data_IF_828678611528
#
_entry.id   IF_828678611528
#
_cell.length_a   1.000
_cell.length_b   1.000
_cell.length_c   1.000
_cell.angle_alpha   90.00
_cell.angle_beta   90.00
_cell.angle_gamma   90.00
#
_symmetry.space_group_name_H-M   'P 1'
#
loop_
_entity.id
_entity.type
_entity.pdbx_description
1 polymer ?
#
# COMPACT_ATOMS: atom_id res chain seq x y z
N UNK A 1 -8.94 -1.64 -10.93
CA UNK A 1 -8.01 -0.17 -11.70
C UNK A 1 -6.99 -0.31 -10.48
N UNK A 2 -5.79 0.00 -10.86
CA UNK A 2 -4.45 -0.09 -9.85
C UNK A 2 -4.22 1.17 -10.23
N UNK A 3 -3.93 2.04 -9.38
CA UNK A 3 -3.37 3.74 -9.25
C UNK A 3 -2.32 3.86 -8.95
N UNK A 4 -1.04 4.79 -9.53
CA UNK A 4 0.13 5.53 -9.21
C UNK A 4 0.35 7.18 -8.73
N UNK A 5 0.69 6.93 -7.68
CA UNK A 5 0.94 8.22 -7.07
C UNK A 5 2.55 8.84 -7.19
N UNK A 6 2.62 10.03 -7.68
CA UNK A 6 4.03 9.96 -7.51
C UNK A 6 3.97 11.40 -7.43
N UNK A 7 5.12 11.71 -6.44
CA UNK A 7 5.68 13.15 -6.11
C UNK A 7 6.98 13.15 -6.06
N UNK A 8 7.62 14.53 -6.94
CA UNK A 8 8.98 14.75 -6.51
C UNK A 8 9.50 15.95 -5.59
N UNK A 9 10.59 15.38 -5.27
CA UNK A 9 11.30 16.19 -4.07
C UNK A 9 12.98 16.49 -4.15
N UNK A 10 13.12 17.86 -3.74
CA UNK A 10 14.51 17.62 -3.31
C UNK A 10 15.42 17.84 -2.40
N UNK A 11 16.39 17.12 -2.10
CA UNK A 11 17.30 17.20 -1.17
C UNK A 11 18.18 17.61 -1.02
N UNK A 12 18.92 18.27 0.39
CA UNK A 12 19.93 19.43 0.78
C UNK A 12 20.98 18.39 0.82
N UNK A 13 22.17 19.09 0.29
CA UNK A 13 23.50 18.18 0.92
C UNK A 13 23.63 17.56 2.47
N UNK A 14 23.29 18.72 2.90
CA UNK A 14 23.66 18.44 4.44
C UNK A 14 22.08 17.05 4.77
N UNK A 15 20.86 17.09 4.03
CA UNK A 15 20.37 15.70 4.71
C UNK A 15 20.79 14.68 3.71
N UNK A 16 21.55 14.27 2.64
CA UNK A 16 22.26 13.50 2.49
C UNK A 16 23.61 13.14 2.56
N UNK A 17 24.01 13.98 3.82
CA UNK A 17 25.10 13.41 4.85
C UNK A 17 24.61 12.55 5.88
N UNK A 18 23.66 12.63 6.16
CA UNK A 18 22.28 12.30 7.36
C UNK A 18 23.07 10.39 7.23
N UNK A 19 23.56 10.38 8.72
CA UNK A 19 24.07 8.68 9.07
C UNK A 19 22.55 7.64 8.41
N UNK A 20 21.59 8.09 8.41
CA UNK A 20 20.29 7.53 8.52
C UNK A 20 19.61 8.43 7.63
N UNK A 21 18.79 7.80 6.36
CA UNK A 21 17.37 8.57 6.10
C UNK A 21 16.34 7.67 5.94
N UNK A 22 15.42 7.70 6.35
CA UNK A 22 14.31 7.20 6.25
C UNK A 22 12.92 7.53 5.53
N UNK A 23 12.04 6.78 4.76
CA UNK A 23 11.03 7.45 4.63
C UNK A 23 10.19 6.53 5.47
N UNK A 24 8.63 7.44 6.41
CA UNK A 24 7.92 7.10 7.12
C UNK A 24 6.40 7.61 6.33
N UNK A 25 5.50 6.07 6.44
CA UNK A 25 4.45 6.52 6.16
C UNK A 25 3.13 5.89 7.45
N UNK A 26 2.79 7.02 7.60
CA UNK A 26 1.90 7.11 8.71
C UNK A 26 1.04 5.96 8.73
N UNK A 27 -0.06 6.65 7.45
CA UNK A 27 -0.92 5.65 7.02
C UNK A 27 -0.64 5.79 5.38
N UNK A 28 -1.35 4.21 4.96
CA UNK A 28 -1.42 4.02 3.77
C UNK A 28 -2.53 3.21 3.16
N UNK A 29 -3.69 3.50 2.28
CA UNK A 29 -4.66 2.44 2.31
C UNK A 29 -4.31 1.80 0.77
N UNK A 30 -3.99 0.67 0.72
CA UNK A 30 -3.53 -0.19 1.56
C UNK A 30 -2.44 -1.10 1.00
N UNK A 31 -2.69 -1.33 -0.02
CA UNK A 31 -1.57 -2.46 -0.60
C UNK A 31 -0.73 -1.75 -2.09
N UNK A 32 0.26 -1.62 -1.34
CA UNK A 32 0.88 -0.36 -2.60
C UNK A 32 2.46 -1.35 -2.56
N UNK A 33 3.24 -1.12 -3.54
CA UNK A 33 4.51 -1.42 -3.87
C UNK A 33 5.36 0.11 -3.83
N UNK A 34 6.26 0.78 -3.24
CA UNK A 34 7.03 1.78 -3.03
C UNK A 34 8.13 1.81 -3.80
N UNK A 35 8.69 2.77 -4.82
CA UNK A 35 10.01 3.11 -5.13
C UNK A 35 10.37 4.34 -4.89
N UNK A 36 11.63 4.53 -4.84
CA UNK A 36 12.21 5.96 -4.69
C UNK A 36 13.65 5.74 -6.03
N UNK A 37 12.62 6.46 -7.18
CA UNK A 37 13.89 6.68 -7.68
C UNK A 37 13.57 5.31 -8.59
N UNK A 38 14.97 4.56 -9.00
CA UNK A 38 14.96 3.59 -9.42
C UNK A 38 14.81 2.13 -8.49
N UNK A 39 14.91 2.27 -7.13
CA UNK A 39 14.68 1.64 -5.96
C UNK A 39 13.71 0.97 -5.97
N UNK A 40 13.29 -0.41 -5.50
CA UNK A 40 12.15 -0.62 -4.66
C UNK A 40 12.86 -0.76 -3.28
N UNK A 41 11.64 -0.24 -2.41
CA UNK A 41 11.97 0.33 -1.25
C UNK A 41 11.12 -0.59 -0.21
N UNK A 42 10.13 -0.57 -0.75
CA UNK A 42 9.21 -2.09 0.08
C UNK A 42 7.57 -1.73 -0.16
N UNK A 43 6.77 -2.87 0.54
CA UNK A 43 5.66 -2.92 0.12
C UNK A 43 4.82 -3.11 1.56
N UNK A 44 3.90 -2.62 0.75
CA UNK A 44 2.93 -1.86 2.20
C UNK A 44 1.52 -3.40 1.83
N UNK A 45 0.61 -4.15 3.12
CA UNK A 45 -0.29 -4.99 2.80
C UNK A 45 -1.37 -4.38 4.11
N UNK A 46 -1.52 -3.28 5.02
CA UNK A 46 -2.44 -2.56 5.83
C UNK A 46 -2.63 -1.49 6.49
N UNK A 47 -3.84 -0.90 6.28
CA UNK A 47 -4.28 0.47 6.57
C UNK A 47 -4.19 0.76 7.39
N UNK A 48 -3.27 0.05 9.00
CA UNK A 48 -3.83 0.20 9.92
C UNK A 48 -2.79 0.63 10.76
N UNK A 49 -1.32 0.19 10.33
CA UNK A 49 -0.36 0.42 11.09
C UNK A 49 0.69 1.42 9.88
N UNK A 50 1.54 2.19 10.31
CA UNK A 50 2.79 2.91 9.86
C UNK A 50 3.35 1.82 9.21
N UNK A 51 4.38 2.40 8.16
CA UNK A 51 5.48 1.89 7.68
C UNK A 51 6.92 2.65 7.82
N UNK A 52 8.00 2.28 8.20
CA UNK A 52 9.57 3.04 7.94
C UNK A 52 9.94 2.14 7.24
N UNK A 53 10.61 2.72 6.31
CA UNK A 53 11.84 2.46 5.13
C UNK A 53 12.98 3.10 5.42
N UNK A 54 14.24 2.53 5.66
CA UNK A 54 15.14 2.35 5.45
C UNK A 54 15.89 2.56 4.14
N UNK A 55 16.42 4.20 3.97
CA UNK A 55 16.84 4.54 2.68
C UNK A 55 18.51 4.38 2.63
N UNK A 56 18.50 3.51 1.10
CA UNK A 56 19.93 3.37 0.86
C UNK A 56 20.68 4.96 0.34
N UNK A 57 21.59 5.47 0.81
CA UNK A 57 22.08 6.36 0.37
C UNK A 57 22.29 6.11 -1.57
N UNK A 58 22.43 4.92 -1.80
CA UNK A 58 22.60 4.76 -3.16
C UNK A 58 21.41 5.09 -3.94
N UNK A 59 20.04 5.10 -3.74
CA UNK A 59 18.71 5.42 -4.38
C UNK A 59 18.45 6.81 -3.82
N UNK A 60 19.41 7.76 -3.50
CA UNK A 60 19.13 9.18 -3.47
C UNK A 60 20.17 9.50 -4.18
N UNK A 61 19.37 10.87 -4.58
CA UNK A 61 19.82 12.12 -5.55
C UNK A 61 19.24 13.28 -4.88
N UNK A 62 20.04 14.36 -5.79
CA UNK A 62 19.54 15.86 -5.55
C UNK A 62 17.90 15.69 -5.55
N UNK A 63 17.54 15.52 -6.81
CA UNK A 63 16.27 15.18 -7.41
C UNK A 63 15.69 13.82 -6.97
N UNK A 64 14.82 14.01 -6.51
CA UNK A 64 14.39 12.06 -5.84
C UNK A 64 12.63 12.49 -6.59
N UNK A 65 12.58 11.17 -7.11
CA UNK A 65 10.88 10.78 -7.15
C UNK A 65 10.73 9.63 -6.49
N UNK A 66 9.67 9.51 -5.69
CA UNK A 66 8.90 8.91 -5.13
C UNK A 66 7.72 8.45 -5.78
N UNK A 67 7.51 6.81 -6.03
CA UNK A 67 6.05 6.67 -6.88
C UNK A 67 5.65 5.74 -5.88
N UNK A 68 4.21 5.41 -5.52
CA UNK A 68 3.84 4.41 -4.58
C UNK A 68 2.28 3.66 -5.90
N UNK A 69 2.55 2.38 -5.92
CA UNK A 69 1.47 1.48 -7.07
C UNK A 69 1.15 0.67 -6.17
N UNK A 70 -0.20 1.34 -6.29
CA UNK A 70 -1.42 0.68 -5.36
C UNK A 70 -2.01 -0.28 -6.19
N UNK A 71 -2.45 -1.83 -5.72
CA UNK A 71 -3.15 -2.63 -6.34
C UNK A 71 -4.08 -2.72 -5.59
N UNK A 72 -5.68 -2.88 -6.52
CA UNK A 72 -7.10 -2.63 -6.63
C UNK A 72 -7.13 -3.43 -5.51
N UNK A 73 -7.73 -3.43 -4.54
CA UNK A 73 -8.16 -4.23 -3.33
C UNK A 73 -8.81 -5.50 -3.50
N UNK A 74 -9.92 -4.82 -4.25
CA UNK A 74 -10.84 -6.34 -4.76
C UNK A 74 -9.97 -7.31 -5.41
N UNK A 75 -9.58 -6.97 -6.05
CA UNK A 75 -8.54 -7.97 -6.90
C UNK A 75 -7.19 -8.43 -5.81
N UNK A 76 -6.97 -8.03 -5.13
CA UNK A 76 -6.06 -8.30 -4.11
C UNK A 76 -6.55 -9.09 -2.84
N UNK A 77 -8.18 -9.19 -2.37
CA UNK A 77 -8.55 -9.50 -1.46
C UNK A 77 -9.25 -10.88 -2.55
N UNK A 78 -9.52 -10.87 -3.61
CA UNK A 78 -9.61 -12.27 -4.33
C UNK A 78 -8.67 -12.81 -4.08
N UNK A 79 -7.37 -12.62 -4.76
CA UNK A 79 -6.53 -13.13 -4.94
C UNK A 79 -6.08 -13.94 -3.64
N UNK A 80 -5.88 -13.31 -2.47
CA UNK A 80 -6.03 -13.73 -1.25
C UNK A 80 -6.88 -15.06 -1.15
N UNK A 81 -8.05 -14.66 -1.19
CA UNK A 81 -9.15 -15.68 -0.88
C UNK A 81 -8.69 -17.33 -1.51
N UNK A 82 -8.24 -16.67 -3.27
CA UNK A 82 -8.32 -17.99 -3.95
C UNK A 82 -6.92 -18.75 -3.90
N UNK A 83 -5.61 -17.74 -2.77
CA UNK A 83 -4.80 -18.69 -2.12
C UNK A 83 -5.00 -19.06 -0.82
N UNK A 84 -6.13 -19.57 -0.22
CA UNK A 84 -6.31 -19.60 0.86
C UNK A 84 -7.15 -21.08 0.47
N UNK A 85 -6.18 -21.89 1.42
CA UNK A 85 -7.12 -23.64 1.39
C UNK A 85 -8.15 -23.60 1.55
N UNK A 86 -9.26 -22.70 2.11
CA UNK A 86 -9.97 -23.17 2.94
C UNK A 86 -11.50 -22.03 2.49
N UNK A 87 -12.43 -21.85 2.74
CA UNK A 87 -13.78 -21.03 2.72
C UNK A 87 -13.28 -20.56 3.92
N UNK A 88 -13.84 -19.11 4.11
CA UNK A 88 -13.74 -17.75 5.14
C UNK A 88 -14.72 -17.06 4.92
N UNK A 89 -16.14 -17.01 5.97
CA UNK A 89 -17.35 -16.73 5.77
C UNK A 89 -17.44 -15.09 6.12
N UNK A 90 -18.23 -14.26 5.83
CA UNK A 90 -18.64 -14.42 4.76
C UNK A 90 -18.03 -14.37 3.31
N UNK A 91 -18.19 -14.99 2.13
CA UNK A 91 -18.15 -15.05 0.82
C UNK A 91 -17.74 -13.29 0.28
N UNK A 92 -19.20 -12.82 -0.05
CA UNK A 92 -19.47 -11.50 -0.22
C UNK A 92 -20.88 -10.95 0.58
N UNK A 93 -21.11 -9.48 -0.21
CA UNK A 93 -21.99 -8.77 0.89
C UNK A 93 -23.19 -9.54 0.73
N UNK A 94 -23.99 -8.92 1.32
CA UNK A 94 -25.57 -9.22 0.22
C UNK A 94 -26.01 -8.72 -0.80
N UNK A 95 -26.75 -8.98 -2.00
CA UNK A 95 -26.88 -8.16 -2.77
C UNK A 95 -27.09 -7.03 -3.13
N UNK A 96 -28.29 -6.94 -1.95
CA UNK A 96 -28.92 -5.30 -1.76
C UNK A 96 -27.64 -4.20 -0.95
N UNK A 97 -26.72 -4.15 -0.81
CA UNK A 97 -25.89 -3.81 -0.41
C UNK A 97 -25.10 -3.33 -1.99
N UNK A 98 -25.04 -3.68 -3.05
CA UNK A 98 -24.02 -3.87 -3.95
C UNK A 98 -22.70 -3.68 -4.03
N UNK A 99 -22.31 -4.29 -3.23
CA UNK A 99 -20.65 -4.31 -2.24
C UNK A 99 -19.90 -5.28 -3.25
N UNK A 100 -18.69 -5.16 -2.44
CA UNK A 100 -17.50 -6.30 -3.47
C UNK A 100 -17.33 -7.55 -1.87
N UNK A 101 -16.99 -8.61 -2.79
CA UNK A 101 -16.29 -9.86 -1.93
C UNK A 101 -14.88 -9.86 -0.82
N UNK A 102 -15.00 -10.85 -0.20
CA UNK A 102 -13.79 -11.46 -0.07
C UNK A 102 -12.55 -10.07 1.01
N UNK A 103 -13.67 -9.49 1.92
CA UNK A 103 -13.24 -8.32 2.55
C UNK A 103 -12.13 -8.67 3.95
N UNK A 104 -12.30 -9.77 4.43
CA UNK A 104 -11.72 -10.29 5.24
C UNK A 104 -10.59 -11.09 4.92
N UNK A 105 -10.19 -10.92 3.77
CA UNK A 105 -8.79 -11.02 3.12
C UNK A 105 -7.82 -10.17 3.20
N UNK A 106 -8.12 -9.11 3.53
CA UNK A 106 -7.57 -7.23 3.36
C UNK A 106 -7.11 -7.06 4.46
N UNK A 107 -6.62 -6.36 5.25
CA UNK A 107 -6.47 -5.63 6.37
C UNK A 107 -6.49 -3.79 6.16
N UNK A 108 -8.02 -3.90 5.47
CA UNK A 108 -8.27 -2.05 5.30
C UNK A 108 -9.79 -2.33 5.92
N UNK A 109 -9.98 -0.99 6.01
CA UNK A 109 -11.30 -0.61 7.12
C UNK A 109 -12.75 -1.25 6.03
N UNK A 110 -13.47 -2.54 6.58
CA UNK A 110 -14.49 -3.34 5.65
C UNK A 110 -15.84 -2.90 5.15
N UNK A 111 -15.79 -1.78 5.88
CA UNK A 111 -17.26 -0.97 5.40
C UNK A 111 -16.89 -0.31 4.15
N UNK A 112 -15.91 -0.31 3.73
CA UNK A 112 -15.09 0.01 2.06
C UNK A 112 -15.97 -1.00 0.81
N UNK A 113 -15.92 -2.16 1.98
CA UNK A 113 -16.64 -3.51 0.45
C UNK A 113 -17.92 -3.01 0.77
N UNK A 114 -19.33 -2.24 0.99
CA UNK A 114 -20.54 -2.15 1.55
C UNK A 114 -20.62 -2.11 2.97
N UNK A 115 -21.64 -2.00 3.74
CA UNK A 115 -22.29 -1.70 4.44
C UNK A 115 -24.05 -1.76 4.46
N UNK A 116 -24.88 -1.74 5.61
CA UNK A 116 -26.14 -2.13 5.76
C UNK A 116 -26.72 -0.43 5.78
N UNK A 117 -26.21 0.24 5.91
CA UNK A 117 -26.54 1.80 6.09
C UNK A 117 -26.10 3.00 5.10
#
# INVERSE_FOLDING_TARGET
NNWIFTKKFNLTSNFLASNQIIIHLEQIDTIANITLNTCYIGRTNSMFIPYTFNISNSCLKIENEIQIYFESPILYALKQADAYNDTVPPICTPPVQNGECHVQFIRKEPCSFSWDW
#
